data_IF_067433225039
#
_entry.id   IF_067433225039
#
_cell.length_a   1.000
_cell.length_b   1.000
_cell.length_c   1.000
_cell.angle_alpha   90.00
_cell.angle_beta   90.00
_cell.angle_gamma   90.00
#
_symmetry.space_group_name_H-M   'P 1'
#
loop_
_entity.id
_entity.type
_entity.pdbx_description
1 polymer ?
#
# COMPACT_ATOMS: atom_id res chain seq x y z
N UNK A 1 2.87 -84.32 19.07
CA UNK A 1 4.13 -84.48 18.57
C UNK A 1 3.70 -85.17 17.06
N UNK A 2 4.65 -84.08 16.27
CA UNK A 2 5.77 -83.24 16.23
C UNK A 2 5.42 -82.53 15.17
N UNK A 3 5.23 -81.14 15.19
CA UNK A 3 5.82 -80.00 14.02
C UNK A 3 7.08 -79.98 13.69
N UNK A 4 7.42 -79.98 12.33
CA UNK A 4 8.63 -79.63 12.21
C UNK A 4 8.45 -79.23 10.78
N UNK A 5 9.18 -77.69 10.44
CA UNK A 5 9.18 -76.67 8.97
C UNK A 5 9.84 -77.51 8.45
N UNK A 6 9.57 -77.64 6.97
CA UNK A 6 10.61 -77.81 5.93
C UNK A 6 11.56 -76.49 5.69
N UNK A 7 12.51 -76.44 5.28
CA UNK A 7 13.24 -75.61 5.33
C UNK A 7 13.33 -75.44 3.83
N UNK A 8 13.25 -74.01 2.82
CA UNK A 8 13.45 -74.15 1.50
C UNK A 8 14.64 -72.99 0.95
N UNK A 9 14.93 -73.06 0.30
CA UNK A 9 16.59 -72.99 -0.19
C UNK A 9 16.45 -71.02 -0.63
N UNK A 10 17.41 -70.71 -0.68
CA UNK A 10 17.49 -68.97 -1.38
C UNK A 10 18.51 -69.51 -2.70
N UNK A 11 17.64 -68.91 -3.48
CA UNK A 11 18.73 -68.60 -5.18
C UNK A 11 19.39 -67.39 -5.17
N UNK A 12 20.18 -67.33 -5.85
CA UNK A 12 21.53 -66.46 -6.11
C UNK A 12 20.99 -65.59 -7.21
N UNK A 13 20.95 -64.47 -7.82
CA UNK A 13 21.28 -63.54 -9.28
C UNK A 13 21.94 -62.12 -9.06
N UNK A 14 22.95 -62.17 -9.35
CA UNK A 14 23.74 -60.81 -9.91
C UNK A 14 23.06 -59.80 -9.85
N UNK A 15 23.55 -58.30 -9.09
CA UNK A 15 23.11 -56.95 -9.83
C UNK A 15 22.76 -56.55 -10.92
N UNK A 16 22.02 -55.43 -10.95
CA UNK A 16 21.67 -54.96 -12.38
C UNK A 16 23.08 -53.96 -13.31
N UNK A 17 22.80 -53.46 -14.13
CA UNK A 17 23.51 -53.04 -14.94
C UNK A 17 23.25 -51.03 -14.55
N UNK A 18 22.75 -51.13 -13.64
CA UNK A 18 22.24 -49.73 -13.31
C UNK A 18 23.53 -48.96 -12.40
N UNK A 19 24.48 -50.07 -11.48
CA UNK A 19 25.32 -49.56 -10.85
C UNK A 19 26.72 -49.25 -11.93
N UNK A 20 26.80 -49.46 -12.60
CA UNK A 20 28.14 -48.86 -13.91
C UNK A 20 28.03 -47.55 -14.15
N UNK A 21 26.84 -47.50 -14.80
CA UNK A 21 26.42 -45.98 -15.45
C UNK A 21 26.94 -45.12 -14.27
N UNK A 22 26.99 -44.73 -12.49
CA UNK A 22 26.85 -44.24 -12.09
C UNK A 22 28.31 -44.11 -11.38
N UNK A 23 29.16 -44.83 -11.86
CA UNK A 23 30.52 -44.73 -12.03
C UNK A 23 31.33 -43.39 -12.83
N UNK A 24 30.81 -43.54 -13.78
CA UNK A 24 31.10 -42.75 -14.84
C UNK A 24 30.90 -41.52 -14.88
N UNK A 25 29.67 -40.43 -14.23
CA UNK A 25 29.34 -39.48 -14.20
C UNK A 25 30.43 -38.55 -12.89
N UNK A 26 30.70 -39.78 -12.08
CA UNK A 26 31.73 -38.86 -11.10
C UNK A 26 33.34 -38.41 -11.59
N UNK A 27 33.82 -38.87 -12.27
CA UNK A 27 35.20 -38.67 -12.94
C UNK A 27 35.98 -36.99 -13.63
N UNK A 28 34.28 -36.95 -14.27
CA UNK A 28 34.53 -35.60 -15.40
C UNK A 28 35.02 -34.20 -14.65
N UNK A 29 35.13 -33.68 -13.40
CA UNK A 29 35.51 -33.02 -12.46
C UNK A 29 37.04 -33.13 -12.45
N UNK A 30 37.99 -33.21 -12.50
CA UNK A 30 39.10 -33.26 -12.49
C UNK A 30 40.22 -32.65 -13.64
N UNK A 31 39.79 -31.26 -13.69
CA UNK A 31 40.73 -30.59 -13.69
C UNK A 31 41.71 -30.02 -15.38
N UNK A 32 41.34 -28.68 -15.48
CA UNK A 32 42.33 -28.10 -16.56
C UNK A 32 42.47 -26.94 -15.61
N UNK A 33 43.59 -25.69 -15.38
CA UNK A 33 43.24 -24.57 -15.51
C UNK A 33 44.11 -24.18 -16.73
N UNK A 34 43.25 -23.25 -17.45
CA UNK A 34 43.54 -22.02 -17.97
C UNK A 34 42.64 -21.27 -19.30
N UNK A 35 42.24 -20.23 -18.42
CA UNK A 35 41.68 -19.45 -19.96
C UNK A 35 40.38 -18.98 -20.70
N UNK A 36 40.16 -18.21 -21.24
CA UNK A 36 39.12 -17.53 -22.47
C UNK A 36 37.53 -17.38 -21.89
N UNK A 37 37.51 -16.13 -21.73
CA UNK A 37 35.74 -15.49 -22.44
C UNK A 37 34.59 -16.41 -21.83
N UNK A 38 33.76 -15.46 -21.25
CA UNK A 38 32.27 -14.81 -22.01
C UNK A 38 31.48 -15.83 -22.15
N UNK A 39 30.80 -15.97 -21.25
CA UNK A 39 28.83 -15.95 -21.17
C UNK A 39 28.23 -16.02 -20.04
N UNK A 40 27.26 -15.67 -20.18
CA UNK A 40 25.78 -15.74 -19.58
C UNK A 40 26.15 -15.43 -17.76
N UNK A 41 25.44 -14.43 -17.35
CA UNK A 41 25.46 -14.37 -15.80
C UNK A 41 24.13 -13.26 -15.25
N UNK A 42 23.28 -13.40 -15.94
CA UNK A 42 22.36 -11.72 -16.09
C UNK A 42 21.13 -12.60 -15.54
N UNK A 43 21.35 -12.86 -13.94
CA UNK A 43 20.21 -13.08 -12.76
C UNK A 43 20.71 -12.71 -11.40
N UNK A 44 21.04 -11.59 -11.03
CA UNK A 44 20.95 -10.79 -9.59
C UNK A 44 19.10 -10.68 -9.81
N UNK A 45 18.43 -11.30 -8.50
CA UNK A 45 16.88 -11.10 -8.68
C UNK A 45 16.75 -10.16 -7.82
N UNK A 46 16.17 -9.13 -8.26
CA UNK A 46 15.43 -7.89 -7.27
C UNK A 46 14.47 -8.68 -6.50
N UNK A 47 14.18 -8.02 -5.24
CA UNK A 47 13.17 -8.64 -4.26
C UNK A 47 12.19 -8.11 -4.64
N UNK A 48 11.12 -8.57 -4.74
CA UNK A 48 9.74 -8.65 -5.17
C UNK A 48 9.24 -7.74 -3.94
N UNK A 49 9.15 -6.88 -3.43
CA UNK A 49 8.43 -5.88 -2.46
C UNK A 49 6.60 -6.28 -2.31
N UNK A 50 6.55 -7.48 -1.76
CA UNK A 50 5.60 -7.91 -1.32
C UNK A 50 4.61 -7.01 -0.58
N UNK A 51 3.93 -5.96 -0.99
CA UNK A 51 3.10 -5.33 -0.25
C UNK A 51 1.86 -5.79 -0.43
N UNK A 52 1.62 -5.85 1.00
CA UNK A 52 0.71 -6.86 1.97
C UNK A 52 -1.05 -5.91 1.84
N UNK A 53 -1.36 -5.75 0.43
CA UNK A 53 -3.11 -5.23 0.54
C UNK A 53 -3.66 -6.13 1.46
N UNK A 54 -3.90 -6.00 2.69
CA UNK A 54 -5.43 -6.34 3.68
C UNK A 54 -5.61 -5.81 4.36
N UNK A 55 -7.20 -4.91 4.20
CA UNK A 55 -8.36 -4.67 4.60
C UNK A 55 -9.13 -3.70 4.17
N UNK A 56 -8.70 -2.45 3.85
CA UNK A 56 -9.39 -1.54 3.25
C UNK A 56 -10.06 -1.57 1.86
N UNK A 57 -11.22 -1.36 1.15
CA UNK A 57 -11.99 -1.44 0.22
C UNK A 57 -11.40 -0.65 -0.38
N UNK A 58 -11.02 0.82 0.11
CA UNK A 58 -10.49 1.79 -1.19
C UNK A 58 -9.27 2.12 -0.62
N UNK A 59 -8.21 3.05 -1.28
CA UNK A 59 -6.91 2.95 -1.67
C UNK A 59 -6.64 4.53 -2.07
N UNK A 60 -5.56 4.72 -1.31
CA UNK A 60 -5.12 6.29 -1.30
C UNK A 60 -3.41 6.32 -1.88
N UNK A 61 -3.16 7.27 -2.51
CA UNK A 61 -2.11 7.66 -3.18
C UNK A 61 -1.40 9.43 -3.18
N UNK A 62 -0.20 9.22 -2.95
CA UNK A 62 0.16 11.08 -2.80
C UNK A 62 0.16 11.57 -1.44
N UNK A 63 0.31 12.87 -1.26
CA UNK A 63 0.70 13.02 0.01
C UNK A 63 0.31 14.94 -0.08
N UNK A 64 -0.03 15.55 1.36
CA UNK A 64 0.29 17.20 1.07
C UNK A 64 0.73 17.19 2.18
N UNK A 65 2.21 18.39 1.92
CA UNK A 65 3.15 19.17 2.83
C UNK A 65 2.44 20.35 3.20
N UNK A 66 2.34 20.76 4.55
CA UNK A 66 2.36 21.93 5.13
C UNK A 66 3.17 22.45 5.91
N UNK A 67 3.41 23.62 5.74
CA UNK A 67 4.67 24.37 6.10
C UNK A 67 4.05 26.11 6.85
N UNK A 68 5.08 26.57 7.73
CA UNK A 68 4.68 28.04 8.02
C UNK A 68 3.38 27.60 8.91
N UNK A 69 3.01 29.05 9.27
CA UNK A 69 2.13 29.84 9.65
C UNK A 69 1.42 28.95 11.18
N UNK A 70 0.69 29.33 11.84
CA UNK A 70 -0.26 28.86 13.17
C UNK A 70 0.13 27.36 13.45
N UNK A 71 -0.32 26.59 12.25
CA UNK A 71 -0.42 25.28 12.10
C UNK A 71 0.95 24.25 12.25
N UNK A 72 1.80 25.12 11.75
CA UNK A 72 3.57 24.46 12.29
C UNK A 72 3.64 23.62 10.68
N UNK A 73 4.33 22.31 10.80
CA UNK A 73 4.59 22.10 9.83
C UNK A 73 4.69 20.15 9.87
N UNK A 74 4.25 19.92 8.61
CA UNK A 74 3.78 18.65 8.90
C UNK A 74 3.80 17.64 7.40
N UNK A 75 3.32 16.88 6.95
CA UNK A 75 3.08 16.18 5.82
C UNK A 75 2.11 14.89 5.77
N UNK A 76 0.90 15.29 5.29
CA UNK A 76 -0.03 13.80 5.13
C UNK A 76 -0.11 12.77 4.44
N UNK A 77 0.09 11.72 4.34
CA UNK A 77 0.27 10.82 3.62
C UNK A 77 -0.90 9.65 3.84
N UNK A 78 -1.97 9.69 3.66
CA UNK A 78 -3.37 9.00 3.86
C UNK A 78 -2.71 7.43 3.52
N UNK A 79 -3.51 6.71 4.40
CA UNK A 79 -3.07 5.50 4.53
C UNK A 79 -4.37 4.19 4.23
N UNK A 80 -5.63 5.27 4.23
CA UNK A 80 -7.34 5.02 4.87
C UNK A 80 -7.91 5.89 4.22
N UNK A 81 -9.05 4.90 3.76
CA UNK A 81 -10.48 6.25 3.23
C UNK A 81 -11.63 5.86 3.58
N UNK A 82 -12.44 6.68 3.43
CA UNK A 82 -13.65 6.28 4.04
C UNK A 82 -15.00 8.00 3.24
N UNK A 83 -16.03 7.11 2.58
CA UNK A 83 -17.22 7.38 2.33
C UNK A 83 -17.66 8.94 3.53
N UNK A 84 -18.06 9.81 3.15
CA UNK A 84 -18.69 11.23 4.10
C UNK A 84 -20.32 10.84 4.33
N UNK A 85 -20.74 9.76 3.06
CA UNK A 85 -22.40 9.62 2.93
C UNK A 85 -22.78 9.59 4.45
N UNK A 86 -22.19 8.94 5.54
CA UNK A 86 -23.00 8.47 6.56
C UNK A 86 -23.21 9.65 7.56
N UNK A 87 -22.43 10.82 7.44
CA UNK A 87 -22.21 12.28 7.98
C UNK A 87 -23.36 13.42 6.92
N UNK A 88 -23.96 12.48 5.84
CA UNK A 88 -24.82 13.47 5.28
C UNK A 88 -23.77 14.36 4.14
N UNK A 89 -22.65 13.93 3.63
CA UNK A 89 -21.31 14.99 3.19
C UNK A 89 -21.15 14.47 1.77
N UNK A 90 -21.22 14.38 0.73
CA UNK A 90 -20.39 14.33 -0.40
C UNK A 90 -18.85 14.56 -0.49
N UNK A 91 -18.42 13.39 -0.29
CA UNK A 91 -16.84 14.03 0.28
C UNK A 91 -15.71 12.22 0.59
N UNK A 92 -14.72 12.33 0.87
CA UNK A 92 -14.03 11.68 1.21
C UNK A 92 -13.20 12.31 2.44
N UNK A 93 -13.23 11.10 3.83
CA UNK A 93 -12.34 11.09 4.70
C UNK A 93 -11.02 10.52 4.34
N UNK A 94 -10.26 11.61 4.68
CA UNK A 94 -8.46 10.46 4.11
C UNK A 94 -7.54 10.65 5.59
N UNK A 95 -7.63 9.36 5.67
CA UNK A 95 -6.90 9.29 7.27
C UNK A 95 -5.15 9.11 7.37
N UNK A 96 -4.41 9.39 8.13
CA UNK A 96 -3.75 9.00 8.49
C UNK A 96 -3.68 7.67 8.87
N UNK A 97 -2.02 7.03 9.66
CA UNK A 97 -2.14 5.47 9.83
C UNK A 97 -2.44 5.70 11.63
N UNK A 98 -2.86 6.64 12.04
CA UNK A 98 -3.07 6.15 13.55
C UNK A 98 -4.30 7.31 13.74
N UNK A 99 -5.03 7.45 14.75
CA UNK A 99 -6.27 8.38 14.85
C UNK A 99 -5.69 9.59 14.77
N UNK A 100 -4.92 10.38 15.85
CA UNK A 100 -4.24 11.32 15.73
C UNK A 100 -3.35 11.86 14.63
N UNK A 101 -3.07 11.06 13.58
CA UNK A 101 -2.22 11.54 12.42
C UNK A 101 -2.39 12.20 11.40
N UNK A 102 -3.86 13.12 11.46
CA UNK A 102 -4.56 13.81 10.78
C UNK A 102 -5.24 13.70 9.85
N UNK A 103 -5.86 13.93 9.23
CA UNK A 103 -6.91 14.19 7.59
C UNK A 103 -6.82 14.96 7.12
N UNK A 104 -7.54 14.78 5.82
CA UNK A 104 -7.68 15.42 4.76
C UNK A 104 -9.20 14.93 3.91
N UNK A 105 -9.93 16.32 4.15
CA UNK A 105 -11.28 16.23 3.83
C UNK A 105 -11.60 16.99 2.52
N UNK A 106 -11.40 16.51 1.42
CA UNK A 106 -12.03 16.51 -0.07
C UNK A 106 -13.65 17.03 0.00
N UNK A 107 -14.44 17.76 0.14
CA UNK A 107 -15.66 17.53 0.21
C UNK A 107 -16.57 18.58 -0.93
N UNK A 108 -18.01 18.22 -1.59
CA UNK A 108 -18.40 19.14 -2.61
C UNK A 108 -19.45 19.26 -2.14
N UNK A 109 -20.05 20.45 -1.54
CA UNK A 109 -21.11 21.40 -1.01
C UNK A 109 -22.06 21.54 -1.82
N UNK A 110 -23.64 21.47 -1.86
CA UNK A 110 -24.23 21.70 -2.74
C UNK A 110 -24.42 23.67 -2.72
N UNK A 111 -24.22 24.37 -1.42
CA UNK A 111 -24.02 25.75 -1.59
C UNK A 111 -23.02 26.34 -1.70
N UNK A 112 -21.71 25.73 -1.33
CA UNK A 112 -20.58 26.25 -1.05
C UNK A 112 -19.75 25.89 -1.83
N UNK A 113 -20.13 24.83 -3.17
CA UNK A 113 -19.36 24.34 -3.50
C UNK A 113 -17.88 23.34 -3.63
N UNK A 114 -17.10 23.36 -4.35
CA UNK A 114 -15.87 22.86 -3.71
C UNK A 114 -15.10 23.16 -2.88
N UNK A 115 -14.63 22.43 -1.57
CA UNK A 115 -14.12 22.37 -0.49
C UNK A 115 -12.73 21.72 0.05
N UNK A 116 -11.77 21.93 0.57
CA UNK A 116 -10.63 20.84 1.21
C UNK A 116 -10.71 21.88 2.73
N UNK A 117 -10.80 20.71 3.61
CA UNK A 117 -10.61 20.59 5.11
C UNK A 117 -9.37 19.93 5.41
N UNK A 118 -8.35 20.35 6.39
CA UNK A 118 -7.29 19.93 6.66
C UNK A 118 -7.04 19.50 8.59
N UNK A 119 -7.06 18.72 8.73
CA UNK A 119 -7.01 18.68 10.73
C UNK A 119 -5.49 18.27 10.79
N UNK A 120 -5.08 19.10 11.74
CA UNK A 120 -3.78 19.18 12.27
C UNK A 120 -3.05 17.91 13.45
N UNK A 121 -2.12 17.02 12.41
CA UNK A 121 -1.70 15.85 13.82
C UNK A 121 -1.66 16.35 14.97
N UNK A 122 -1.72 15.13 16.13
CA UNK A 122 -1.79 15.46 17.00
C UNK A 122 -2.89 16.21 18.08
N UNK A 123 -3.72 17.00 17.15
CA UNK A 123 -4.37 18.33 18.00
C UNK A 123 -5.78 18.11 18.34
N UNK A 124 -5.90 16.42 18.63
CA UNK A 124 -7.24 15.52 18.77
C UNK A 124 -7.25 15.72 20.19
N UNK A 125 -8.35 16.58 21.22
CA UNK A 125 -8.42 16.20 22.28
C UNK A 125 -8.76 15.22 23.14
N UNK A 126 -9.73 14.34 22.59
CA UNK A 126 -10.32 13.38 23.29
C UNK A 126 -9.61 11.74 22.15
N UNK A 127 -9.87 10.52 23.11
CA UNK A 127 -8.98 9.39 22.80
C UNK A 127 -9.94 9.02 21.22
N UNK A 128 -11.18 9.36 21.16
CA UNK A 128 -11.44 9.35 19.89
C UNK A 128 -11.56 9.87 18.75
N UNK A 129 -10.86 10.71 18.47
CA UNK A 129 -10.54 12.26 18.10
C UNK A 129 -11.57 12.77 17.11
N UNK A 130 -12.70 12.70 17.88
CA UNK A 130 -13.92 14.38 17.16
C UNK A 130 -13.82 15.32 17.16
N UNK A 131 -13.03 15.76 18.43
CA UNK A 131 -12.58 17.34 18.84
C UNK A 131 -11.15 17.56 18.47
N UNK A 132 -10.78 17.74 17.10
CA UNK A 132 -9.43 17.73 16.46
C UNK A 132 -9.60 19.75 16.13
N UNK A 133 -8.53 20.04 15.41
CA UNK A 133 -8.14 21.19 15.36
C UNK A 133 -8.26 20.53 13.50
N UNK A 134 -9.10 21.32 13.04
CA UNK A 134 -9.31 21.39 11.65
C UNK A 134 -9.42 22.88 11.00
N UNK A 135 -8.50 23.08 10.09
CA UNK A 135 -8.68 24.32 8.97
C UNK A 135 -9.14 24.11 7.44
N UNK A 136 -9.62 25.05 7.06
CA UNK A 136 -10.23 25.51 5.97
C UNK A 136 -9.05 25.74 4.91
N UNK A 137 -8.80 24.97 3.51
CA UNK A 137 -7.56 25.49 2.95
C UNK A 137 -8.67 26.68 1.61
N UNK A 138 -8.51 28.03 1.97
CA UNK A 138 -9.48 29.03 0.80
C UNK A 138 -9.11 29.03 -0.24
N UNK A 139 -9.88 28.86 -1.63
CA UNK A 139 -9.63 28.61 -2.73
C UNK A 139 -8.89 30.28 -3.59
N UNK A 140 -9.22 30.99 -2.95
CA UNK A 140 -8.70 32.23 -3.72
C UNK A 140 -7.23 32.58 -3.09
N UNK A 141 -6.37 31.59 -2.22
CA UNK A 141 -5.47 31.67 -1.31
C UNK A 141 -3.95 30.43 -2.28
N UNK A 142 -4.88 30.29 -4.15
CA UNK A 142 -4.36 28.81 -4.54
C UNK A 142 -3.44 29.57 -5.79
N UNK A 143 -2.78 28.86 -6.06
CA UNK A 143 -2.25 29.26 -7.41
C UNK A 143 -2.81 27.89 -8.33
N UNK A 144 -2.87 26.60 -7.56
CA UNK A 144 -3.46 25.52 -7.99
C UNK A 144 -4.47 25.23 -6.78
N UNK A 145 -6.12 25.09 -7.10
CA UNK A 145 -7.08 24.35 -6.30
C UNK A 145 -8.00 23.35 -7.11
N UNK A 146 -7.90 22.56 -7.35
CA UNK A 146 -8.72 21.58 -7.46
C UNK A 146 -9.07 20.19 -6.79
N UNK A 147 -10.16 19.83 -6.24
CA UNK A 147 -10.59 18.78 -5.71
C UNK A 147 -11.92 18.43 -6.64
N UNK A 148 -11.95 16.81 -6.74
CA UNK A 148 -12.78 16.51 -7.30
C UNK A 148 -12.77 15.14 -6.30
N UNK A 149 -14.37 14.95 -6.14
CA UNK A 149 -15.23 13.78 -5.36
C UNK A 149 -16.77 13.36 -6.25
N UNK A 150 -16.29 11.73 -6.88
CA UNK A 150 -17.35 11.22 -7.84
C UNK A 150 -18.09 10.29 -7.07
N UNK A 151 -19.21 9.50 -7.70
CA UNK A 151 -19.71 8.47 -6.86
C UNK A 151 -19.25 7.64 -7.77
N UNK A 152 -18.89 6.48 -7.41
CA UNK A 152 -18.60 4.91 -7.89
C UNK A 152 -19.97 4.34 -8.12
N UNK A 153 -19.98 3.19 -9.10
CA UNK A 153 -21.27 2.38 -9.10
C UNK A 153 -21.14 1.32 -8.20
N UNK A 154 -20.23 1.65 -7.19
CA UNK A 154 -20.33 0.47 -5.80
C UNK A 154 -20.90 0.75 -4.54
N UNK A 155 -21.83 -0.06 -3.97
CA UNK A 155 -22.16 0.33 -2.31
C UNK A 155 -21.50 -0.44 -1.58
N UNK A 156 -21.04 -0.42 -0.58
CA UNK A 156 -20.76 -1.41 1.00
C UNK A 156 -21.78 -1.01 1.95
N UNK A 157 -22.40 -1.94 2.78
CA UNK A 157 -23.20 -1.60 4.18
C UNK A 157 -24.26 -0.33 3.65
N UNK A 158 -24.68 -0.04 2.59
CA UNK A 158 -25.52 1.11 2.13
C UNK A 158 -24.51 2.31 1.96
N UNK A 159 -23.51 2.71 2.11
CA UNK A 159 -22.60 3.42 2.10
C UNK A 159 -22.10 3.43 0.39
N UNK A 160 -22.58 4.60 -0.33
CA UNK A 160 -21.68 4.85 -1.69
C UNK A 160 -20.37 5.07 -1.53
N UNK A 161 -19.62 4.14 -2.26
CA UNK A 161 -18.45 5.31 -2.22
C UNK A 161 -18.08 6.02 -3.88
N UNK A 162 -17.65 7.14 -4.47
CA UNK A 162 -16.91 8.00 -3.47
C UNK A 162 -15.07 7.19 -3.94
N UNK A 163 -14.89 8.72 -4.76
CA UNK A 163 -13.65 8.36 -5.64
C UNK A 163 -13.15 9.57 -6.05
N UNK A 164 -11.89 10.24 -6.16
CA UNK A 164 -11.69 11.05 -6.63
C UNK A 164 -9.75 12.02 -6.61
N UNK A 165 -9.71 13.36 -6.12
CA UNK A 165 -8.43 13.67 -6.19
C UNK A 165 -8.44 15.41 -5.66
N UNK A 166 -7.05 15.26 -4.88
CA UNK A 166 -7.17 16.84 -4.19
C UNK A 166 -5.75 17.32 -5.17
N UNK A 167 -5.54 18.49 -5.30
CA UNK A 167 -4.39 18.84 -5.49
C UNK A 167 -4.18 20.35 -5.42
N UNK A 168 -3.39 21.00 -4.59
CA UNK A 168 -3.30 22.32 -4.53
C UNK A 168 -1.82 22.72 -4.37
N UNK A 169 -1.69 24.17 -4.26
CA UNK A 169 -1.09 24.60 -4.15
C UNK A 169 -1.01 26.48 -3.84
N UNK A 170 -0.88 26.44 -2.41
CA UNK A 170 -1.73 27.51 -1.69
C UNK A 170 -0.60 28.13 -0.74
N UNK A 171 -0.87 29.19 -1.04
CA UNK A 171 -0.22 30.17 0.22
C UNK A 171 -1.40 30.98 1.02
N UNK A 172 -1.51 30.77 2.32
CA UNK A 172 -2.56 31.53 2.84
C UNK A 172 -2.30 32.82 3.39
N UNK A 173 -2.96 33.55 4.29
CA UNK A 173 -2.69 34.84 4.95
C UNK A 173 -1.94 34.89 6.15
N UNK A 174 -2.05 33.55 6.78
CA UNK A 174 -1.01 33.21 7.77
C UNK A 174 -0.07 32.68 7.65
N UNK A 175 0.76 33.09 6.42
CA UNK A 175 1.70 32.53 6.03
C UNK A 175 1.95 30.58 5.94
N UNK A 176 0.76 30.20 5.93
CA UNK A 176 1.09 28.54 5.69
C UNK A 176 0.96 28.26 4.52
N UNK A 177 1.80 27.74 3.94
CA UNK A 177 2.18 26.84 2.47
C UNK A 177 1.31 25.51 2.47
N UNK A 178 0.52 25.00 1.85
CA UNK A 178 -0.11 23.69 1.45
C UNK A 178 -0.11 23.36 0.29
N UNK A 179 0.76 22.36 0.31
CA UNK A 179 1.55 21.99 -1.47
C UNK A 179 1.26 20.31 -1.21
N UNK A 180 0.13 19.55 -2.43
CA UNK A 180 0.47 18.58 -2.64
C UNK A 180 -0.41 18.10 -3.79
N UNK A 181 -0.40 16.81 -3.64
CA UNK A 181 -1.37 15.76 -4.19
C UNK A 181 -1.76 14.56 -3.95
N UNK A 182 -3.28 14.12 -3.92
CA UNK A 182 -3.74 13.03 -3.27
C UNK A 182 -4.71 12.65 -4.30
N UNK A 183 -4.67 10.85 -4.92
CA UNK A 183 -5.80 10.25 -5.26
C UNK A 183 -6.59 9.36 -4.46
N UNK A 184 -7.46 8.72 -4.59
CA UNK A 184 -8.30 8.12 -3.71
C UNK A 184 -9.26 7.45 -4.70
N UNK A 185 -9.81 6.20 -4.32
CA UNK A 185 -11.04 5.34 -5.35
C UNK A 185 -10.77 3.95 -3.87
N UNK A 186 -12.68 3.87 -4.24
CA UNK A 186 -13.31 3.15 -3.31
C UNK A 186 -13.58 3.55 -1.82
N UNK A 187 -13.37 4.35 -1.56
CA UNK A 187 -13.93 5.10 0.04
C UNK A 187 -15.09 5.18 -0.02
#
# INVERSE_FOLDING_TARGET
>A
MSDQPPSESTPSSSPSEEEEEAARVAQQVAGNKRGAFMALGLFMVIPLVLVVATGSCGSTEGSLRIEGGPHGSFTLTPTDCHSMQPYGRMGANLHGAGHNDGAIYPTVDPLEGVRLDIEVPGSCRNSNGTDCTVFRVPRDHCSRFEVSVEHTNTTVNDVRLVRGHTRVDCTLEDETHVVGEVVFDGC
#
